data_IF_114102586012
#
_entry.id   IF_114102586012
#
_cell.length_a   1.000
_cell.length_b   1.000
_cell.length_c   1.000
_cell.angle_alpha   90.00
_cell.angle_beta   90.00
_cell.angle_gamma   90.00
#
_symmetry.space_group_name_H-M   'P 1'
#
loop_
_entity.id
_entity.type
_entity.pdbx_description
1 polymer ?
#
# COMPACT_ATOMS: atom_id res chain seq x y z
N UNK A 1 30.73 11.60 -17.53
CA UNK A 1 29.62 11.47 -18.70
C UNK A 1 29.94 12.44 -19.69
N UNK A 2 30.98 13.65 -18.97
CA UNK A 2 31.41 14.49 -19.67
C UNK A 2 32.68 13.75 -21.16
N UNK A 3 33.65 13.07 -20.03
CA UNK A 3 34.84 12.45 -20.70
C UNK A 3 34.79 11.88 -22.00
N UNK A 4 33.22 10.74 -21.83
CA UNK A 4 33.17 9.74 -23.00
C UNK A 4 32.60 10.55 -24.48
N UNK A 5 31.97 11.44 -23.98
CA UNK A 5 31.37 12.56 -25.12
C UNK A 5 32.62 12.66 -25.76
N UNK A 6 33.71 13.74 -25.08
CA UNK A 6 34.77 14.11 -25.86
C UNK A 6 35.49 12.96 -26.57
N UNK A 7 35.83 11.72 -25.87
CA UNK A 7 36.23 10.65 -26.20
C UNK A 7 35.73 9.90 -27.78
N UNK A 8 34.51 10.11 -27.94
CA UNK A 8 33.69 10.20 -29.01
C UNK A 8 33.95 10.73 -30.26
N UNK A 9 33.75 12.51 -30.33
CA UNK A 9 33.93 13.14 -31.19
C UNK A 9 35.19 12.66 -31.37
N UNK A 10 36.27 12.56 -30.53
CA UNK A 10 37.51 12.31 -31.02
C UNK A 10 37.70 11.32 -32.28
N UNK A 11 36.95 9.79 -31.76
CA UNK A 11 37.03 8.65 -32.35
C UNK A 11 36.73 8.71 -33.70
N UNK A 12 34.81 9.88 -33.55
CA UNK A 12 34.73 10.14 -34.71
C UNK A 12 35.38 10.67 -35.92
N UNK A 13 35.98 11.69 -35.84
CA UNK A 13 36.78 12.43 -36.05
C UNK A 13 38.09 11.93 -36.89
N UNK A 14 38.56 11.13 -36.36
CA UNK A 14 39.74 10.09 -36.55
C UNK A 14 39.49 8.70 -37.43
N UNK A 15 38.08 8.27 -37.36
CA UNK A 15 38.03 7.74 -38.43
C UNK A 15 37.00 8.25 -39.90
N UNK A 16 36.64 9.95 -39.36
CA UNK A 16 37.14 10.65 -40.35
C UNK A 16 37.91 10.47 -41.88
N UNK A 17 39.05 11.14 -40.78
CA UNK A 17 40.43 11.45 -41.21
C UNK A 17 40.92 10.39 -41.84
N UNK A 18 41.02 8.73 -41.23
CA UNK A 18 41.43 8.08 -41.65
C UNK A 18 40.61 7.10 -43.06
N UNK A 19 39.43 7.57 -43.08
CA UNK A 19 38.62 7.10 -44.29
C UNK A 19 38.84 8.28 -45.71
N UNK A 20 39.39 9.42 -45.43
CA UNK A 20 39.71 10.11 -46.22
C UNK A 20 40.99 9.90 -46.85
N UNK A 21 42.06 9.27 -45.52
CA UNK A 21 43.54 8.97 -46.44
C UNK A 21 43.59 7.57 -47.07
N UNK A 22 43.05 6.50 -46.65
CA UNK A 22 42.29 5.36 -47.26
C UNK A 22 41.55 5.70 -48.64
N UNK A 23 40.72 6.69 -48.65
CA UNK A 23 40.15 7.11 -49.99
C UNK A 23 41.82 7.48 -51.34
N UNK A 24 42.26 8.80 -50.68
CA UNK A 24 43.32 9.00 -51.52
C UNK A 24 44.47 8.16 -51.64
N UNK A 25 44.75 7.50 -50.63
CA UNK A 25 45.60 6.31 -50.93
C UNK A 25 45.34 5.30 -51.75
N UNK A 26 43.96 5.06 -52.12
CA UNK A 26 43.49 3.95 -52.62
C UNK A 26 43.75 4.35 -54.18
N UNK A 27 42.86 6.36 -54.53
CA UNK A 27 43.53 6.60 -56.01
C UNK A 27 45.07 6.39 -56.29
N UNK A 28 45.69 6.43 -55.62
CA UNK A 28 47.26 6.47 -56.07
C UNK A 28 47.41 5.51 -56.60
N UNK A 29 47.20 4.11 -55.17
CA UNK A 29 47.26 2.58 -55.59
C UNK A 29 46.39 1.78 -56.74
N UNK A 30 45.75 2.67 -57.09
CA UNK A 30 44.53 1.80 -57.80
C UNK A 30 45.30 1.59 -59.31
N UNK A 31 45.97 1.74 -59.93
CA UNK A 31 46.69 1.70 -61.66
C UNK A 31 47.61 -0.01 -60.38
N UNK A 32 48.55 0.32 -59.83
CA UNK A 32 48.93 -1.32 -59.27
C UNK A 32 48.18 -2.16 -58.56
N UNK A 33 47.19 -1.59 -58.02
CA UNK A 33 45.83 -2.66 -57.43
C UNK A 33 45.29 -3.36 -58.94
N UNK A 34 44.99 -2.81 -59.45
CA UNK A 34 44.13 -3.09 -60.74
C UNK A 34 44.97 -4.13 -61.73
N UNK A 35 46.48 -4.04 -61.62
CA UNK A 35 47.75 -4.79 -62.75
C UNK A 35 48.01 -6.28 -61.89
N UNK A 36 47.85 -5.88 -60.38
CA UNK A 36 48.01 -7.06 -59.48
C UNK A 36 47.73 -6.85 -57.72
N UNK A 37 46.33 -7.62 -57.29
CA UNK A 37 46.19 -6.69 -56.14
C UNK A 37 46.90 -7.26 -55.05
N UNK A 38 47.74 -8.46 -55.46
CA UNK A 38 48.75 -9.45 -54.45
C UNK A 38 50.30 -9.27 -55.17
N UNK A 39 50.36 -7.89 -55.43
CA UNK A 39 51.57 -7.80 -55.68
C UNK A 39 52.54 -7.15 -54.02
N UNK A 40 53.40 -7.27 -54.82
CA UNK A 40 54.91 -7.69 -53.26
C UNK A 40 54.97 -5.62 -52.95
N UNK A 41 54.54 -5.10 -54.25
CA UNK A 41 54.53 -3.60 -53.84
C UNK A 41 54.24 -2.85 -52.35
N UNK A 42 55.24 -2.18 -51.97
CA UNK A 42 54.84 -1.35 -50.87
C UNK A 42 53.07 -1.39 -50.41
N UNK A 43 53.40 0.17 -51.51
CA UNK A 43 52.24 0.88 -52.21
C UNK A 43 50.87 -0.03 -51.68
N UNK A 44 50.63 -0.78 -52.34
CA UNK A 44 49.57 -1.80 -52.44
C UNK A 44 49.69 -2.50 -50.94
N UNK A 45 50.67 -3.16 -50.05
CA UNK A 45 50.54 -3.79 -49.08
C UNK A 45 50.49 -2.24 -47.68
N UNK A 46 50.67 -1.15 -48.34
CA UNK A 46 50.47 -0.59 -47.20
C UNK A 46 48.79 0.15 -47.46
N UNK A 47 47.78 0.02 -48.49
CA UNK A 47 46.56 0.11 -49.06
C UNK A 47 45.82 -0.71 -47.85
N UNK A 48 46.25 -1.98 -48.22
CA UNK A 48 45.50 -3.14 -47.37
C UNK A 48 45.23 -2.95 -45.95
N UNK A 49 46.75 -2.36 -45.00
CA UNK A 49 46.60 -2.60 -43.82
C UNK A 49 45.78 -1.43 -43.56
N UNK A 50 46.20 -0.26 -44.20
CA UNK A 50 45.29 1.08 -43.96
C UNK A 50 43.25 0.48 -43.96
N UNK A 51 42.90 0.10 -45.07
CA UNK A 51 41.39 -0.87 -45.04
C UNK A 51 41.80 -1.37 -44.14
N UNK A 52 42.35 -2.78 -43.41
CA UNK A 52 41.75 -3.41 -42.49
C UNK A 52 41.76 -2.68 -41.07
N UNK A 53 43.10 -1.52 -40.71
CA UNK A 53 42.45 -0.84 -39.13
C UNK A 53 41.37 -0.13 -39.55
N UNK A 54 40.89 0.74 -40.65
CA UNK A 54 39.68 1.15 -40.55
C UNK A 54 38.17 0.00 -40.61
N UNK A 55 38.71 -1.09 -41.27
CA UNK A 55 37.72 -2.00 -41.21
C UNK A 55 37.32 -2.39 -39.41
N UNK A 56 38.49 -2.34 -38.71
CA UNK A 56 38.39 -3.15 -37.18
C UNK A 56 37.88 -1.55 -36.70
N UNK A 57 38.44 -0.53 -36.44
CA UNK A 57 38.44 0.91 -35.68
C UNK A 57 36.63 0.86 -36.07
N UNK A 58 36.09 1.04 -37.62
CA UNK A 58 34.83 1.20 -38.00
C UNK A 58 33.62 0.32 -37.30
N UNK A 59 33.88 -1.13 -37.02
CA UNK A 59 33.25 -2.48 -36.50
C UNK A 59 33.04 -1.83 -35.04
N UNK A 60 34.34 -1.58 -34.51
CA UNK A 60 34.10 -0.90 -33.36
C UNK A 60 33.70 0.43 -32.97
N UNK A 61 33.55 1.27 -33.57
CA UNK A 61 32.56 2.38 -33.59
C UNK A 61 30.98 2.14 -33.76
N UNK A 62 30.92 1.29 -34.96
CA UNK A 62 29.46 0.73 -34.88
C UNK A 62 29.00 0.05 -33.63
N UNK A 63 29.60 -0.80 -32.77
CA UNK A 63 29.73 -1.81 -31.75
C UNK A 63 29.13 -0.46 -30.53
N UNK A 64 30.47 0.06 -30.16
CA UNK A 64 29.95 1.34 -29.27
C UNK A 64 28.56 2.27 -29.43
N UNK A 65 28.51 2.13 -30.72
CA UNK A 65 27.12 3.44 -31.12
C UNK A 65 25.73 2.22 -30.56
N UNK A 66 25.85 0.84 -31.01
CA UNK A 66 24.82 0.32 -30.24
C UNK A 66 24.96 -0.16 -28.60
N UNK A 67 26.08 -0.19 -28.33
CA UNK A 67 25.61 -0.20 -26.98
C UNK A 67 25.11 1.27 -26.48
N UNK A 68 25.43 2.20 -26.63
CA UNK A 68 24.83 3.28 -26.23
C UNK A 68 23.59 3.66 -26.56
N UNK A 69 23.08 3.08 -27.49
CA UNK A 69 21.59 2.66 -27.72
C UNK A 69 20.72 1.92 -26.95
N UNK A 70 21.36 0.91 -26.68
CA UNK A 70 20.77 0.10 -25.49
C UNK A 70 20.92 0.76 -24.15
N UNK A 71 22.07 1.18 -24.19
CA UNK A 71 22.03 1.82 -22.58
C UNK A 71 20.83 3.04 -22.85
N UNK A 72 20.86 3.86 -23.38
CA UNK A 72 19.70 5.01 -23.73
C UNK A 72 18.34 4.60 -23.65
N UNK A 73 18.52 3.39 -24.57
CA UNK A 73 17.27 2.89 -24.40
C UNK A 73 16.34 2.20 -22.60
N UNK A 74 17.39 1.38 -21.91
CA UNK A 74 17.22 0.97 -20.97
C UNK A 74 16.99 2.19 -19.85
N UNK A 75 17.42 2.96 -20.74
CA UNK A 75 17.17 4.12 -19.16
C UNK A 75 16.22 5.01 -19.09
N UNK A 76 15.51 5.41 -20.65
CA UNK A 76 14.38 5.94 -20.78
C UNK A 76 13.32 4.20 -20.37
N UNK A 77 13.37 3.34 -20.62
CA UNK A 77 12.79 1.72 -19.94
C UNK A 77 12.80 2.16 -18.44
N UNK A 78 13.50 2.48 -17.44
CA UNK A 78 13.73 2.66 -16.36
C UNK A 78 13.19 3.83 -15.80
N UNK A 79 13.34 4.71 -16.26
CA UNK A 79 12.50 6.19 -16.29
C UNK A 79 11.20 6.63 -16.74
N UNK A 80 10.60 5.54 -17.59
CA UNK A 80 9.42 5.41 -18.24
C UNK A 80 8.49 4.41 -16.17
N UNK A 81 9.27 3.38 -15.89
CA UNK A 81 8.74 3.08 -15.18
C UNK A 81 8.77 3.84 -13.35
N UNK A 82 9.86 4.23 -13.45
CA UNK A 82 9.93 5.37 -12.49
C UNK A 82 8.53 6.31 -12.12
N UNK A 83 8.44 6.96 -13.75
CA UNK A 83 7.78 7.75 -14.10
C UNK A 83 5.58 7.12 -13.65
N UNK A 84 5.69 5.73 -14.12
CA UNK A 84 4.60 5.13 -14.03
C UNK A 84 4.06 4.45 -12.49
N UNK A 85 5.32 4.60 -11.62
CA UNK A 85 5.03 3.84 -10.30
C UNK A 85 4.76 5.49 -9.41
N UNK A 86 5.87 6.55 -10.35
CA UNK A 86 5.34 7.76 -9.41
C UNK A 86 3.83 8.15 -9.62
N UNK A 87 3.30 8.04 -11.23
CA UNK A 87 1.90 8.41 -11.54
C UNK A 87 0.85 7.47 -10.53
N UNK A 88 1.52 6.38 -10.23
CA UNK A 88 0.17 5.25 -9.45
C UNK A 88 0.30 5.46 -8.35
N UNK A 89 1.13 6.56 -7.55
CA UNK A 89 0.87 6.90 -6.16
C UNK A 89 0.30 8.22 -6.02
N UNK A 90 -0.06 8.88 -7.14
CA UNK A 90 -1.11 9.64 -7.27
C UNK A 90 -2.78 9.25 -6.67
N UNK A 91 -3.47 10.06 -6.34
CA UNK A 91 -5.06 10.04 -6.00
C UNK A 91 -5.69 9.88 -7.82
N UNK A 92 -6.50 8.92 -8.14
CA UNK A 92 -6.94 8.67 -9.54
C UNK A 92 -7.40 10.23 -9.92
N UNK A 93 -7.52 10.17 -11.26
CA UNK A 93 -8.49 11.39 -11.61
C UNK A 93 -9.67 11.56 -11.25
N UNK A 94 -9.67 12.84 -10.80
CA UNK A 94 -11.53 13.03 -10.18
C UNK A 94 -11.29 12.46 -8.61
N UNK A 95 -10.61 12.20 -7.82
CA UNK A 95 -10.75 11.94 -6.36
C UNK A 95 -10.65 13.14 -5.91
N UNK A 96 -10.14 14.04 -6.13
CA UNK A 96 -10.66 15.26 -5.10
C UNK A 96 -11.90 15.59 -5.39
N UNK A 97 -12.46 15.92 -6.34
CA UNK A 97 -13.71 16.39 -6.72
C UNK A 97 -14.55 15.47 -5.47
N UNK A 98 -14.45 13.77 -5.59
CA UNK A 98 -15.09 12.88 -5.11
C UNK A 98 -15.19 13.15 -3.52
N UNK A 99 -13.43 13.54 -2.87
CA UNK A 99 -13.06 13.61 -2.08
C UNK A 99 -13.87 15.43 -1.10
N UNK A 100 -14.06 16.26 -2.16
CA UNK A 100 -14.80 17.31 -1.44
C UNK A 100 -16.39 17.31 -1.10
N UNK A 101 -16.91 16.57 -2.10
CA UNK A 101 -17.74 16.36 -2.11
C UNK A 101 -18.19 15.45 -0.96
N UNK A 102 -18.00 14.32 -0.65
CA UNK A 102 -17.97 13.87 0.34
C UNK A 102 -17.59 14.18 1.48
N UNK A 103 -16.54 14.93 2.04
CA UNK A 103 -16.30 15.63 2.62
C UNK A 103 -17.00 16.98 3.35
N UNK A 104 -17.89 17.31 2.43
CA UNK A 104 -18.77 18.56 2.45
C UNK A 104 -20.23 17.59 2.95
N UNK A 105 -20.53 16.67 2.79
CA UNK A 105 -21.87 15.68 3.10
C UNK A 105 -21.15 15.00 4.77
N UNK A 106 -20.33 14.39 4.45
CA UNK A 106 -19.72 13.41 5.98
C UNK A 106 -19.48 15.32 7.48
N UNK A 107 -19.09 16.31 6.73
CA UNK A 107 -18.62 17.29 7.28
C UNK A 107 -20.35 18.02 8.02
N UNK A 108 -21.65 18.03 6.89
CA UNK A 108 -22.77 18.65 7.42
C UNK A 108 -23.34 17.47 8.56
N UNK A 109 -23.29 16.21 8.27
CA UNK A 109 -23.59 15.26 9.48
C UNK A 109 -22.81 15.47 10.61
N UNK A 110 -21.73 15.69 10.74
CA UNK A 110 -21.10 16.05 11.72
C UNK A 110 -20.87 17.24 12.85
N UNK A 111 -21.58 18.58 12.12
CA UNK A 111 -21.21 19.62 12.20
C UNK A 111 -23.03 19.92 12.98
N UNK A 112 -24.23 18.94 12.07
CA UNK A 112 -25.16 18.65 12.86
C UNK A 112 -25.60 18.35 14.33
N UNK A 113 -24.65 17.33 14.62
CA UNK A 113 -24.55 16.90 15.88
C UNK A 113 -23.31 17.46 16.65
N UNK A 114 -22.53 18.24 16.85
CA UNK A 114 -21.87 19.43 17.30
C UNK A 114 -22.64 20.51 17.82
N UNK A 115 -23.51 20.90 16.95
CA UNK A 115 -24.43 22.48 16.67
C UNK A 115 -25.34 22.40 18.11
N UNK A 116 -26.44 20.94 17.54
CA UNK A 116 -27.76 21.13 18.32
C UNK A 116 -27.23 20.90 20.00
N UNK A 117 -27.94 21.79 20.82
CA UNK A 117 -28.14 22.56 21.57
C UNK A 117 -28.94 20.76 22.44
N UNK A 118 -29.30 20.28 21.78
CA UNK A 118 -30.04 18.78 22.23
C UNK A 118 -29.21 18.02 22.46
N UNK A 119 -30.00 16.66 23.50
CA UNK A 119 -29.14 15.47 23.95
C UNK A 119 -29.32 14.81 22.64
N UNK A 120 -28.28 14.42 21.69
CA UNK A 120 -28.39 13.53 20.56
C UNK A 120 -28.34 12.14 21.33
N UNK A 121 -29.83 11.32 20.47
CA UNK A 121 -29.64 9.85 20.96
C UNK A 121 -28.74 9.09 20.54
N UNK A 122 -28.65 7.88 20.78
CA UNK A 122 -27.20 7.30 20.74
C UNK A 122 -27.53 6.83 18.89
N UNK A 123 -28.63 6.39 18.56
CA UNK A 123 -29.20 6.25 16.85
C UNK A 123 -28.70 7.01 16.14
N UNK A 124 -28.88 8.57 16.64
CA UNK A 124 -28.50 9.91 15.24
C UNK A 124 -27.00 9.63 15.08
N UNK A 125 -26.32 9.79 16.23
CA UNK A 125 -25.06 9.35 16.17
C UNK A 125 -24.40 8.27 15.42
N UNK A 126 -24.86 6.79 16.07
CA UNK A 126 -24.66 6.23 14.87
C UNK A 126 -25.25 5.83 13.81
N UNK A 127 -26.09 6.68 13.52
CA UNK A 127 -26.48 6.94 11.89
C UNK A 127 -25.38 7.88 11.39
N UNK A 128 -24.92 9.22 11.66
CA UNK A 128 -23.81 9.78 11.47
C UNK A 128 -22.76 9.36 11.35
N UNK A 129 -22.38 8.40 11.74
CA UNK A 129 -21.03 7.38 12.21
C UNK A 129 -21.31 6.72 10.80
N UNK A 130 -22.07 5.76 10.54
CA UNK A 130 -22.41 5.39 9.03
C UNK A 130 -22.43 5.73 8.04
N UNK A 131 -22.98 7.39 7.79
CA UNK A 131 -22.65 8.07 7.09
C UNK A 131 -21.45 8.94 6.55
N UNK A 132 -20.74 9.09 7.57
CA UNK A 132 -19.31 9.18 7.65
C UNK A 132 -18.60 7.77 7.02
N UNK A 133 -18.82 6.47 7.52
CA UNK A 133 -18.20 5.55 6.58
C UNK A 133 -18.35 5.26 5.57
N UNK A 134 -19.81 5.44 5.02
CA UNK A 134 -20.19 5.26 3.42
C UNK A 134 -19.28 6.71 2.71
N UNK A 135 -18.91 7.44 2.93
CA UNK A 135 -18.08 8.54 2.16
C UNK A 135 -16.82 7.63 2.22
N UNK A 136 -15.90 7.21 3.22
CA UNK A 136 -15.10 7.06 3.14
C UNK A 136 -14.89 5.32 2.34
N UNK A 137 -16.04 4.63 2.49
CA UNK A 137 -15.88 3.70 1.64
C UNK A 137 -15.70 3.92 0.19
N UNK A 138 -16.70 5.07 0.00
CA UNK A 138 -16.89 5.32 -1.38
C UNK A 138 -15.55 5.83 -2.40
N UNK A 139 -14.76 6.66 -1.30
CA UNK A 139 -13.45 7.10 -1.17
C UNK A 139 -12.25 6.20 -1.25
N UNK A 140 -12.50 5.13 -0.52
CA UNK A 140 -11.74 3.99 -1.18
C UNK A 140 -12.16 2.86 -1.93
N UNK A 141 -12.96 2.80 -2.87
CA UNK A 141 -13.41 2.27 -3.55
C UNK A 141 -13.18 2.72 -4.70
N UNK A 142 -12.77 4.37 -5.04
CA UNK A 142 -12.65 5.00 -5.89
C UNK A 142 -11.13 5.18 -6.31
N UNK A 143 -10.43 5.21 -4.97
CA UNK A 143 -9.02 5.19 -4.35
C UNK A 143 -8.03 4.41 -5.13
N UNK A 144 -8.81 2.95 -4.76
CA UNK A 144 -8.32 1.58 -4.87
C UNK A 144 -8.57 1.17 -6.75
N UNK A 145 -8.98 2.13 -7.13
CA UNK A 145 -10.26 1.39 -8.63
C UNK A 145 -10.81 0.76 -8.56
N UNK A 146 -11.81 0.07 -7.70
CA UNK A 146 -12.21 -1.06 -7.60
C UNK A 146 -13.34 -1.41 -8.85
N UNK A 147 -13.62 -2.57 -8.88
CA UNK A 147 -14.78 -2.96 -10.57
C UNK A 147 -15.98 -3.03 -9.35
N UNK A 148 -16.98 -3.16 -10.43
CA UNK A 148 -18.23 -3.77 -10.04
C UNK A 148 -18.63 -4.75 -9.03
N UNK A 149 -17.77 -5.97 -9.22
CA UNK A 149 -18.18 -7.01 -9.11
C UNK A 149 -17.31 -7.00 -7.39
N UNK A 150 -16.93 -5.71 -7.10
CA UNK A 150 -16.24 -5.90 -5.86
C UNK A 150 -17.09 -4.74 -4.57
N UNK A 151 -17.07 -5.67 -2.94
CA UNK A 151 -17.60 -4.65 -2.63
C UNK A 151 -16.61 -4.11 -1.35
N UNK A 152 -16.94 -3.40 -0.46
CA UNK A 152 -16.07 -2.81 0.39
C UNK A 152 -17.08 -2.92 1.59
N UNK A 153 -16.14 -3.07 2.82
CA UNK A 153 -17.25 -2.84 4.00
C UNK A 153 -16.27 -2.30 4.81
N UNK A 154 -17.06 -1.61 6.33
CA UNK A 154 -16.15 -0.36 7.21
C UNK A 154 -16.84 -1.41 7.97
N UNK A 155 -16.08 -1.07 9.38
CA UNK A 155 -16.40 -1.35 10.68
C UNK A 155 -16.02 -0.52 11.76
N UNK A 156 -16.30 -0.33 12.95
CA UNK A 156 -15.58 0.26 14.10
C UNK A 156 -15.65 -0.58 15.66
N UNK A 157 -14.46 -0.94 15.70
CA UNK A 157 -14.06 -1.39 17.18
C UNK A 157 -13.86 -0.42 18.04
N UNK A 158 -14.28 -0.53 19.05
CA UNK A 158 -14.37 0.13 20.35
C UNK A 158 -13.05 -0.52 21.07
N UNK A 159 -12.20 0.29 21.36
CA UNK A 159 -11.12 -0.06 22.25
C UNK A 159 -11.48 0.51 23.48
N UNK A 160 -11.78 -0.70 24.50
CA UNK A 160 -12.03 -1.07 26.15
C UNK A 160 -10.48 -1.38 26.86
N UNK A 161 -9.92 -0.06 27.71
CA UNK A 161 -9.23 -0.51 28.90
C UNK A 161 -9.75 -1.92 29.76
N UNK A 162 -8.82 -3.07 30.18
CA UNK A 162 -9.21 -4.29 30.49
C UNK A 162 -9.49 -3.52 31.88
N UNK A 163 -9.16 -2.53 32.62
CA UNK A 163 -8.75 -1.85 33.88
C UNK A 163 -10.28 -0.78 34.66
N UNK A 164 -10.88 -0.77 33.72
CA UNK A 164 -11.69 0.73 33.59
C UNK A 164 -13.07 -0.24 34.34
N UNK A 165 -13.60 -0.96 33.74
CA UNK A 165 -14.91 -1.36 33.47
C UNK A 165 -15.11 -2.56 34.92
N UNK A 166 -16.31 -2.40 34.92
CA UNK A 166 -17.13 -2.79 36.41
C UNK A 166 -17.12 -4.27 36.47
N UNK A 167 -16.35 -5.10 37.11
CA UNK A 167 -16.26 -6.74 37.14
C UNK A 167 -17.24 -7.70 36.75
N UNK A 168 -18.78 -6.90 36.10
CA UNK A 168 -19.63 -7.94 35.49
C UNK A 168 -19.73 -7.68 34.41
N UNK A 169 -18.81 -7.18 33.65
CA UNK A 169 -18.52 -6.80 31.92
C UNK A 169 -17.41 -8.11 31.88
N UNK A 170 -17.05 -8.70 32.75
CA UNK A 170 -15.96 -9.13 32.45
C UNK A 170 -16.11 -10.79 31.62
N UNK A 171 -17.47 -11.48 32.11
CA UNK A 171 -17.71 -12.92 31.61
C UNK A 171 -17.94 -13.01 30.08
N UNK A 172 -18.88 -11.68 29.54
CA UNK A 172 -19.66 -11.48 28.59
C UNK A 172 -18.07 -11.30 27.56
N UNK A 173 -17.13 -10.25 27.91
CA UNK A 173 -16.03 -10.10 26.88
C UNK A 173 -15.61 -11.55 27.01
N UNK A 174 -15.30 -12.23 28.10
CA UNK A 174 -14.07 -13.71 27.98
C UNK A 174 -15.54 -14.47 26.85
N UNK A 175 -16.65 -14.65 26.87
CA UNK A 175 -17.12 -15.48 25.88
C UNK A 175 -17.35 -15.19 24.68
N UNK A 176 -16.88 -13.55 24.17
CA UNK A 176 -16.89 -12.99 23.27
C UNK A 176 -15.39 -12.78 22.16
N UNK A 177 -14.25 -12.93 23.31
CA UNK A 177 -12.98 -12.91 23.22
C UNK A 177 -12.78 -14.41 21.91
N UNK A 178 -11.96 -14.09 21.03
CA UNK A 178 -11.43 -14.45 19.85
C UNK A 178 -9.87 -14.48 19.81
N UNK A 179 -9.48 -15.44 19.18
CA UNK A 179 -7.89 -15.39 19.30
C UNK A 179 -7.43 -15.37 20.50
N UNK A 180 -7.41 -15.83 21.39
CA UNK A 180 -6.70 -15.99 22.42
C UNK A 180 -6.86 -17.20 23.31
N UNK A 181 -5.51 -17.68 23.92
CA UNK A 181 -5.50 -19.28 24.84
C UNK A 181 -6.78 -18.91 25.88
N UNK A 182 -7.19 -20.49 26.13
CA UNK A 182 -7.97 -20.47 27.26
C UNK A 182 -7.73 -19.74 28.54
N UNK A 183 -6.75 -19.98 28.79
CA UNK A 183 -5.61 -19.41 29.92
C UNK A 183 -5.44 -17.94 29.71
N UNK A 184 -5.93 -17.40 28.92
CA UNK A 184 -5.44 -15.64 28.43
C UNK A 184 -6.25 -14.71 30.13
N UNK A 185 -4.96 -14.42 30.85
CA UNK A 185 -5.49 -13.39 31.93
C UNK A 185 -5.81 -11.99 32.06
N UNK A 186 -7.23 -11.56 31.76
CA UNK A 186 -7.67 -10.14 31.34
C UNK A 186 -6.71 -9.41 31.88
N UNK A 187 -5.90 -9.53 33.09
CA UNK A 187 -5.29 -9.18 33.68
C UNK A 187 -3.35 -8.47 32.72
N UNK A 188 -3.63 -9.14 31.91
CA UNK A 188 -2.15 -8.84 31.39
C UNK A 188 -2.53 -8.15 30.13
N UNK A 189 -3.89 -8.36 29.50
CA UNK A 189 -3.84 -7.29 28.50
C UNK A 189 -4.30 -5.73 28.97
N UNK A 190 -3.95 -4.97 27.91
CA UNK A 190 -4.12 -3.37 27.69
C UNK A 190 -5.34 -3.34 28.03
N UNK A 191 -6.46 -4.21 26.98
CA UNK A 191 -7.63 -3.75 26.28
C UNK A 191 -8.18 -4.77 25.67
N UNK A 192 -9.61 -4.48 25.38
CA UNK A 192 -10.43 -5.51 24.64
C UNK A 192 -10.49 -4.68 23.04
N UNK A 193 -10.68 -4.66 22.17
CA UNK A 193 -11.19 -4.11 20.95
C UNK A 193 -12.69 -4.81 20.62
N UNK A 194 -13.62 -3.84 20.65
CA UNK A 194 -14.95 -5.10 20.97
C UNK A 194 -15.99 -4.14 19.30
N UNK A 195 -16.22 -5.45 18.36
CA UNK A 195 -17.03 -4.65 17.13
C UNK A 195 -18.41 -4.33 17.81
N UNK A 196 -18.28 -3.53 17.10
CA UNK A 196 -20.05 -2.55 17.52
C UNK A 196 -20.96 -2.76 16.69
N UNK A 197 -21.81 -4.04 15.88
CA UNK A 197 -22.74 -3.99 14.53
C UNK A 197 -23.21 -2.92 14.09
N UNK A 198 -23.65 -2.03 14.81
CA UNK A 198 -24.29 -0.55 14.73
C UNK A 198 -23.49 0.71 14.21
N UNK A 199 -21.89 -0.01 14.00
CA UNK A 199 -21.06 1.19 13.84
C UNK A 199 -20.73 0.43 12.57
N UNK A 200 -21.16 -0.35 11.57
CA UNK A 200 -20.91 -1.27 10.22
C UNK A 200 -21.77 -0.78 9.21
N UNK A 201 -21.20 -0.47 7.93
CA UNK A 201 -21.80 -0.31 6.54
C UNK A 201 -20.82 -1.16 5.70
N UNK A 202 -21.82 -1.58 4.54
CA UNK A 202 -20.84 -1.39 3.20
C UNK A 202 -21.30 -0.93 2.05
N UNK A 203 -20.69 -1.22 1.09
CA UNK A 203 -20.85 -0.40 -0.08
C UNK A 203 -22.24 -1.11 -0.97
N UNK A 204 -22.79 -2.19 -0.56
CA UNK A 204 -23.80 -3.11 -0.94
C UNK A 204 -25.32 -1.81 -0.40
N UNK A 205 -24.93 -1.54 1.19
CA UNK A 205 -26.19 -1.13 1.62
C UNK A 205 -26.66 0.27 1.44
N UNK A 206 -27.59 0.47 1.38
CA UNK A 206 -27.96 1.68 0.93
C UNK A 206 -28.20 2.70 2.04
N UNK A 207 -27.60 4.33 2.05
CA UNK A 207 -27.43 5.20 2.36
C UNK A 207 -27.51 5.04 4.21
N UNK A 208 -26.05 4.67 4.44
CA UNK A 208 -26.15 4.34 6.16
C UNK A 208 -26.56 3.25 6.82
N UNK A 209 -26.92 2.20 6.00
CA UNK A 209 -27.80 1.05 6.89
C UNK A 209 -26.67 0.15 7.57
N UNK A 210 -27.43 0.26 8.51
CA UNK A 210 -26.20 -1.49 9.21
C UNK A 210 -25.82 -2.26 8.20
N UNK A 211 -24.29 -3.45 8.20
CA UNK A 211 -24.11 -4.02 7.11
C UNK A 211 -24.77 -5.47 7.57
N UNK A 212 -25.67 -5.85 6.81
CA UNK A 212 -26.54 -7.26 7.21
C UNK A 212 -25.43 -8.34 6.91
N UNK A 213 -24.75 -8.45 5.76
CA UNK A 213 -23.89 -9.36 5.66
C UNK A 213 -23.09 -9.91 6.88
N UNK A 214 -22.38 -8.59 7.70
CA UNK A 214 -21.77 -8.95 9.09
C UNK A 214 -22.96 -9.35 9.84
N UNK A 215 -22.93 -10.23 10.42
CA UNK A 215 -23.51 -11.50 11.18
C UNK A 215 -23.95 -10.47 12.35
N UNK A 216 -24.89 -10.42 13.61
CA UNK A 216 -24.72 -9.73 14.44
C UNK A 216 -23.65 -10.44 16.00
N UNK A 217 -22.39 -10.33 15.33
CA UNK A 217 -21.28 -11.03 16.13
C UNK A 217 -20.60 -10.32 17.02
N UNK A 218 -21.52 -10.78 18.18
CA UNK A 218 -20.01 -10.24 18.97
C UNK A 218 -18.55 -10.69 19.20
N UNK A 219 -17.77 -9.99 18.55
CA UNK A 219 -16.50 -10.18 18.35
C UNK A 219 -15.75 -9.34 19.33
N UNK A 220 -14.39 -9.82 19.88
CA UNK A 220 -13.97 -8.99 20.89
C UNK A 220 -12.27 -10.13 20.72
N UNK A 221 -11.51 -8.83 20.22
CA UNK A 221 -9.88 -8.86 19.91
C UNK A 221 -9.45 -8.59 21.20
N UNK A 222 -8.12 -9.30 21.56
CA UNK A 222 -7.32 -9.17 22.81
C UNK A 222 -5.96 -7.99 22.27
N UNK A 223 -5.79 -6.73 23.26
CA UNK A 223 -4.84 -5.71 23.03
C UNK A 223 -4.26 -5.86 24.25
N UNK A 224 -2.30 -6.12 23.51
CA UNK A 224 -1.64 -6.77 24.77
C UNK A 224 -1.04 -4.80 25.08
N UNK A 225 0.00 -5.36 26.10
CA UNK A 225 0.29 -4.11 26.84
C UNK A 225 1.48 -3.18 25.85
N UNK A 226 2.39 -4.68 25.44
CA UNK A 226 3.23 -4.51 24.54
C UNK A 226 3.14 -4.89 22.89
N UNK A 227 3.39 -4.17 22.02
CA UNK A 227 2.96 -4.89 21.01
C UNK A 227 3.80 -5.70 20.22
N UNK A 228 5.45 -5.97 20.69
CA UNK A 228 6.37 -6.43 20.68
C UNK A 228 7.17 -7.33 21.66
N UNK A 229 7.10 -8.41 21.94
CA UNK A 229 7.53 -9.58 23.17
C UNK A 229 8.99 -9.11 22.85
N UNK A 230 9.75 -8.51 24.05
CA UNK A 230 11.36 -7.80 24.47
C UNK A 230 12.11 -9.05 24.58
N UNK A 231 11.72 -10.50 24.77
CA UNK A 231 12.27 -11.38 24.24
C UNK A 231 12.53 -12.06 23.40
N UNK A 232 11.34 -12.30 22.59
CA UNK A 232 11.37 -13.26 21.19
C UNK A 232 11.68 -12.37 20.20
N UNK A 233 11.57 -11.25 20.33
CA UNK A 233 11.27 -10.24 19.35
C UNK A 233 10.20 -9.90 18.30
N UNK A 234 9.50 -10.64 18.91
CA UNK A 234 7.82 -11.34 17.95
C UNK A 234 6.82 -10.69 18.25
N UNK A 235 5.74 -10.35 17.36
CA UNK A 235 4.13 -9.75 17.52
C UNK A 235 3.60 -10.35 18.82
N UNK A 236 3.45 -10.04 20.15
CA UNK A 236 1.99 -10.11 20.91
C UNK A 236 0.91 -9.93 20.65
N UNK A 237 0.52 -8.78 19.40
CA UNK A 237 -0.52 -8.37 19.10
C UNK A 237 -1.11 -9.09 17.97
N UNK A 238 -2.26 -9.36 17.85
CA UNK A 238 -2.82 -10.16 16.30
C UNK A 238 -2.64 -8.82 15.88
N UNK A 239 -2.20 -9.29 14.22
CA UNK A 239 -2.34 -8.34 12.90
C UNK A 239 -4.07 -7.78 13.04
N UNK A 240 -3.77 -6.59 12.15
CA UNK A 240 -4.83 -5.88 11.98
C UNK A 240 -5.32 -5.13 13.27
N UNK A 241 -6.61 -4.94 13.89
CA UNK A 241 -7.02 -3.96 14.44
C UNK A 241 -6.50 -3.88 15.60
N UNK A 242 -5.63 -4.92 16.50
CA UNK A 242 -5.03 -5.60 17.61
C UNK A 242 -3.55 -4.97 17.54
N UNK A 243 -2.81 -4.74 16.67
CA UNK A 243 -1.21 -4.50 16.25
C UNK A 243 -1.61 -2.73 15.59
N UNK A 244 -3.01 -2.69 15.48
CA UNK A 244 -2.80 -0.81 14.34
C UNK A 244 -3.33 -0.32 15.95
N UNK A 245 -3.62 -0.34 17.05
CA UNK A 245 -3.87 -0.15 18.12
C UNK A 245 -2.53 -0.22 18.68
N UNK A 246 -1.77 -1.25 19.42
CA UNK A 246 -0.88 -1.29 19.86
C UNK A 246 0.22 -0.77 19.34
N UNK A 247 0.50 -0.79 18.38
CA UNK A 247 1.56 0.57 17.67
C UNK A 247 0.86 2.34 17.10
N UNK A 248 0.21 2.37 17.34
CA UNK A 248 -1.07 2.98 16.83
C UNK A 248 -0.28 4.00 15.58
N UNK A 249 -0.48 2.97 14.56
CA UNK A 249 -0.25 3.20 13.24
C UNK A 249 -1.31 2.30 12.24
N UNK A 250 -1.73 2.47 11.00
CA UNK A 250 -2.40 2.26 10.27
C UNK A 250 -1.59 0.45 9.88
N UNK A 251 -2.19 -0.50 9.87
CA UNK A 251 -2.20 -1.60 9.11
C UNK A 251 -2.78 -2.14 7.88
N UNK A 252 -2.39 -3.13 6.89
CA UNK A 252 -2.70 -3.67 5.72
C UNK A 252 -2.19 -4.86 5.37
N UNK A 253 -3.33 -5.54 5.10
CA UNK A 253 -3.14 -7.03 4.41
C UNK A 253 -3.82 -6.96 3.10
N UNK A 254 -3.11 -6.83 2.28
CA UNK A 254 -3.32 -6.83 0.83
C UNK A 254 -4.07 -8.32 0.32
N UNK A 255 -3.52 -9.48 1.11
CA UNK A 255 -4.24 -10.18 0.99
C UNK A 255 -4.37 -11.57 2.24
N UNK A 256 -6.11 -11.82 2.80
CA UNK A 256 -6.01 -11.96 3.83
C UNK A 256 -5.69 -13.50 4.36
N UNK A 257 -5.57 -14.22 3.17
CA UNK A 257 -5.19 -15.75 3.59
C UNK A 257 -3.57 -15.60 4.28
N UNK A 258 -2.75 -15.00 3.87
CA UNK A 258 -1.56 -14.45 3.76
C UNK A 258 -1.42 -14.86 5.70
N UNK A 259 -2.35 -13.69 6.17
CA UNK A 259 -2.59 -13.23 7.78
C UNK A 259 -1.95 -14.85 8.68
N UNK A 260 -2.28 -16.01 8.77
CA UNK A 260 -2.32 -16.78 9.52
C UNK A 260 -0.30 -17.55 9.06
N UNK A 261 0.18 -16.95 7.97
CA UNK A 261 1.59 -17.58 8.08
C UNK A 261 2.13 -16.21 8.59
N UNK A 262 1.83 -14.78 8.56
CA UNK A 262 2.17 -13.79 9.33
C UNK A 262 2.31 -13.86 10.88
N UNK A 263 1.74 -14.92 11.52
CA UNK A 263 0.91 -15.23 12.58
C UNK A 263 2.18 -16.71 12.86
N UNK A 264 2.24 -16.94 12.03
CA UNK A 264 3.47 -18.03 12.27
C UNK A 264 4.63 -17.68 12.33
N UNK A 265 5.13 -16.63 11.67
CA UNK A 265 6.32 -16.20 11.37
C UNK A 265 6.88 -15.31 12.10
N UNK A 266 6.27 -13.97 12.28
CA UNK A 266 5.97 -12.97 12.81
C UNK A 266 5.63 -12.50 14.75
N UNK A 267 4.81 -13.38 14.87
CA UNK A 267 3.91 -13.56 16.39
C UNK A 267 3.94 -14.42 17.18
N UNK A 268 4.02 -14.09 18.32
CA UNK A 268 4.44 -14.91 19.93
C UNK A 268 2.98 -15.18 20.07
N UNK A 269 2.79 -16.28 18.91
CA UNK A 269 1.39 -17.25 19.35
C UNK A 269 1.44 -19.02 19.04
N UNK A 270 0.55 -19.39 19.70
CA UNK A 270 0.75 -21.08 19.55
C UNK A 270 -0.17 -21.40 17.86
N UNK A 271 0.20 -22.61 18.01
CA UNK A 271 -0.71 -23.25 16.26
C UNK A 271 -2.02 -23.16 16.44
N UNK A 272 -2.55 -23.27 17.49
CA UNK A 272 -4.14 -22.88 18.33
C UNK A 272 -4.14 -21.90 17.62
N UNK A 273 -3.94 -20.48 17.57
CA UNK A 273 -4.34 -19.44 17.22
C UNK A 273 -4.12 -18.90 15.30
N UNK A 274 -2.98 -19.84 15.20
CA UNK A 274 -3.18 -20.14 13.75
C UNK A 274 -3.92 -20.62 13.02
N UNK A 275 -4.57 -21.60 13.49
CA UNK A 275 -5.08 -22.26 12.74
C UNK A 275 -6.58 -21.68 12.87
N UNK A 276 -6.45 -21.15 14.11
CA UNK A 276 -8.09 -20.04 14.41
C UNK A 276 -8.40 -19.07 13.11
N UNK A 277 -7.12 -18.47 13.31
CA UNK A 277 -7.49 -17.39 12.10
C UNK A 277 -7.05 -17.92 10.75
N UNK A 278 -6.30 -18.88 10.24
CA UNK A 278 -6.57 -19.47 8.96
C UNK A 278 -8.08 -19.89 8.75
N UNK A 279 -8.53 -20.84 10.10
CA UNK A 279 -9.94 -21.23 9.83
C UNK A 279 -11.05 -19.91 9.48
N UNK A 280 -10.81 -18.53 10.24
CA UNK A 280 -11.44 -17.61 10.47
C UNK A 280 -11.44 -16.75 8.79
N UNK A 281 -10.66 -16.95 8.16
CA UNK A 281 -10.53 -16.19 6.57
C UNK A 281 -10.31 -17.33 5.16
N UNK A 282 -10.69 -18.86 5.75
CA UNK A 282 -11.11 -19.70 4.72
C UNK A 282 -12.43 -20.14 4.97
N UNK A 283 -12.94 -20.15 5.89
CA UNK A 283 -14.51 -21.17 6.21
C UNK A 283 -15.13 -20.94 7.08
N UNK A 284 -14.28 -19.82 8.04
CA UNK A 284 -15.51 -19.22 9.01
C UNK A 284 -15.96 -17.62 8.76
N UNK A 285 -16.17 -16.64 9.55
CA UNK A 285 -17.05 -15.56 9.58
C UNK A 285 -16.51 -14.56 9.01
N UNK A 286 -15.16 -14.66 8.36
CA UNK A 286 -14.50 -13.85 7.53
C UNK A 286 -13.98 -14.23 6.39
N UNK A 287 -14.74 -14.80 5.94
CA UNK A 287 -14.12 -15.70 4.63
C UNK A 287 -14.44 -14.47 3.15
N UNK A 288 -15.26 -14.11 3.63
CA UNK A 288 -15.37 -13.21 2.37
C UNK A 288 -14.60 -11.86 2.59
N UNK A 289 -13.86 -11.86 3.12
CA UNK A 289 -12.78 -10.85 3.57
C UNK A 289 -11.38 -11.34 2.93
N UNK A 290 -11.16 -10.78 2.09
CA UNK A 290 -10.19 -11.23 0.63
C UNK A 290 -8.54 -10.19 1.49
N UNK A 291 -8.87 -8.98 1.47
CA UNK A 291 -8.14 -8.14 2.13
C UNK A 291 -9.17 -6.74 2.91
N UNK A 292 -7.80 -6.79 3.60
CA UNK A 292 -8.30 -5.12 4.55
C UNK A 292 -7.02 -4.56 5.12
N UNK A 293 -7.70 -3.35 5.81
CA UNK A 293 -6.23 -2.87 6.22
C UNK A 293 -7.43 -2.38 8.06
N UNK A 294 -6.60 -1.26 8.93
CA UNK A 294 -7.61 -1.07 9.95
C UNK A 294 -6.62 -0.04 10.44
N UNK A 295 -7.25 0.81 10.64
CA UNK A 295 -6.12 2.52 11.33
C UNK A 295 -7.12 2.84 12.23
N UNK A 296 -6.11 3.77 13.26
CA UNK A 296 -6.57 3.60 14.66
C UNK A 296 -7.16 4.95 14.77
N UNK A 297 -8.26 5.04 15.04
CA UNK A 297 -9.06 6.36 15.74
C UNK A 297 -8.48 7.23 17.12
N UNK A 298 -7.93 8.34 17.00
CA UNK A 298 -7.15 8.73 17.98
C UNK A 298 -7.95 10.23 18.20
N UNK A 299 -8.41 10.71 19.41
CA UNK A 299 -9.27 11.90 19.65
C UNK A 299 -7.78 12.74 20.47
N UNK A 300 -7.87 13.62 20.20
CA UNK A 300 -6.69 14.81 21.15
C UNK A 300 -5.48 14.35 21.49
N UNK A 301 -4.22 13.51 20.06
CA UNK A 301 -3.39 12.80 20.27
C UNK A 301 -3.37 12.15 21.59
N UNK A 302 -4.55 11.68 22.23
CA UNK A 302 -4.38 10.37 23.58
C UNK A 302 -4.11 8.95 22.62
N UNK A 303 -4.53 8.02 23.48
CA UNK A 303 -3.81 6.37 23.01
C UNK A 303 -5.50 5.69 21.98
N UNK A 304 -5.22 5.64 21.16
CA UNK A 304 -6.79 5.00 20.50
C UNK A 304 -7.71 4.44 20.98
N UNK A 305 -8.86 5.29 20.85
CA UNK A 305 -10.32 5.06 21.45
C UNK A 305 -11.01 3.88 20.70
N UNK A 306 -10.58 3.81 19.21
CA UNK A 306 -11.42 2.64 18.61
C UNK A 306 -10.29 2.46 17.28
N UNK A 307 -10.86 1.77 16.54
CA UNK A 307 -10.38 1.45 15.51
C UNK A 307 -11.32 1.22 14.07
N UNK A 308 -10.95 1.88 12.84
CA UNK A 308 -11.74 1.67 11.58
C UNK A 308 -11.25 0.68 11.00
N UNK A 309 -11.96 -0.64 10.98
CA UNK A 309 -11.52 -1.59 9.77
C UNK A 309 -12.09 -1.38 8.50
N UNK A 310 -11.56 -1.30 7.05
CA UNK A 310 -12.02 -1.68 5.64
C UNK A 310 -11.61 -2.93 5.33
N UNK A 311 -12.67 -3.22 4.66
CA UNK A 311 -12.24 -4.34 4.25
C UNK A 311 -13.06 -4.88 2.74
N UNK A 312 -12.44 -5.85 1.85
CA UNK A 312 -12.31 -5.74 0.88
C UNK A 312 -12.97 -7.45 0.23
N UNK A 313 -13.72 -7.69 -0.70
CA UNK A 313 -14.24 -9.05 -1.15
C UNK A 313 -13.22 -9.76 -1.72
N UNK A 314 -12.08 -8.94 -2.84
CA UNK A 314 -11.29 -9.12 -3.28
C UNK A 314 -9.92 -8.77 -2.42
N UNK A 315 -8.76 -9.69 -3.32
CA UNK A 315 -7.12 -9.37 -2.87
C UNK A 315 -6.90 -7.84 -3.49
N UNK A 316 -5.52 -7.62 -2.77
CA UNK A 316 -5.03 -6.11 -3.50
C UNK A 316 -5.40 -4.92 -2.97
N UNK A 317 -6.18 -4.76 -1.68
CA UNK A 317 -6.87 -3.71 -1.18
C UNK A 317 -5.82 -2.33 -1.46
N UNK A 318 -5.48 -1.81 -2.05
CA UNK A 318 -4.27 -0.78 -1.97
C UNK A 318 -3.22 -1.06 -2.54
N UNK A 319 -2.60 -1.62 -3.91
CA UNK A 319 -1.68 -2.56 -4.13
C UNK A 319 -0.61 -2.13 -3.86
N UNK A 320 -0.21 -1.19 -3.50
CA UNK A 320 1.25 -0.58 -2.45
C UNK A 320 1.13 -0.26 -1.49
N UNK A 321 1.97 -0.48 -0.33
CA UNK A 321 1.90 0.18 1.04
C UNK A 321 2.17 1.58 1.15
N UNK A 322 2.80 2.45 -0.07
CA UNK A 322 2.99 3.89 -0.05
C UNK A 322 1.45 4.26 -0.80
N UNK A 323 0.65 4.17 -1.14
CA UNK A 323 -0.47 4.13 -1.71
C UNK A 323 -1.65 4.71 -0.39
N UNK A 324 -1.11 3.08 0.07
CA UNK A 324 -2.09 3.04 1.72
C UNK A 324 -1.70 4.18 2.52
N UNK A 325 -0.46 4.43 2.54
CA UNK A 325 -0.06 5.56 3.53
C UNK A 325 -0.66 6.96 2.77
N UNK A 326 -0.39 7.22 1.48
CA UNK A 326 -0.70 8.80 1.22
C UNK A 326 -2.36 8.51 1.82
N UNK A 327 -3.10 7.51 1.06
CA UNK A 327 -4.52 7.15 1.54
C UNK A 327 -5.21 7.34 2.76
N UNK A 328 -4.39 6.92 3.85
CA UNK A 328 -4.51 7.41 5.33
C UNK A 328 -4.43 9.08 5.70
N UNK A 329 -2.82 9.66 5.35
CA UNK A 329 -2.86 10.81 5.01
C UNK A 329 -3.92 11.73 4.88
N UNK A 330 -4.68 11.55 3.63
CA UNK A 330 -5.33 12.36 2.93
C UNK A 330 -6.66 12.44 3.73
N UNK A 331 -7.44 11.04 4.01
CA UNK A 331 -8.28 10.65 5.09
C UNK A 331 -8.18 10.87 6.31
N UNK A 332 -7.68 11.68 6.93
CA UNK A 332 -7.22 12.32 8.21
C UNK A 332 -9.06 13.51 8.60
N UNK A 333 -8.69 14.33 7.96
CA UNK A 333 -10.44 14.90 8.51
C UNK A 333 -11.66 13.85 9.02
N UNK A 334 -11.59 12.88 8.13
CA UNK A 334 -12.65 11.78 8.36
C UNK A 334 -12.46 11.32 9.43
N UNK A 335 -11.39 10.57 9.51
CA UNK A 335 -10.38 9.79 10.77
C UNK A 335 -11.22 10.62 12.38
N UNK A 336 -10.72 11.75 12.08
CA UNK A 336 -11.18 12.40 13.25
C UNK A 336 -12.33 12.98 13.39
N UNK A 337 -13.31 13.56 12.33
CA UNK A 337 -14.78 13.17 13.17
C UNK A 337 -15.28 12.05 13.37
N UNK A 338 -14.59 10.62 13.35
CA UNK A 338 -15.24 9.87 13.38
C UNK A 338 -14.63 9.41 15.19
N UNK A 339 -13.70 10.11 15.10
CA UNK A 339 -12.60 9.97 16.33
C UNK A 339 -13.59 10.51 17.73
N UNK A 340 -14.28 11.92 17.33
CA UNK A 340 -14.77 12.53 17.76
C UNK A 340 -16.17 11.99 18.44
N UNK A 341 -16.85 11.65 17.13
CA UNK A 341 -18.39 11.02 17.19
C UNK A 341 -18.15 9.81 17.88
N UNK A 342 -17.22 8.83 17.63
CA UNK A 342 -17.43 8.04 19.07
C UNK A 342 -16.90 8.04 20.56
N UNK A 343 -16.32 9.14 20.05
CA UNK A 343 -15.99 9.50 21.75
C UNK A 343 -16.91 10.07 22.44
N UNK A 344 -18.08 11.15 21.55
CA UNK A 344 -19.07 11.43 22.37
C UNK A 344 -19.89 9.99 22.61
N UNK A 345 -20.10 9.31 22.31
CA UNK A 345 -21.53 8.19 21.48
C UNK A 345 -20.58 7.44 23.41
N UNK A 346 -19.42 6.76 23.41
CA UNK A 346 -19.02 6.30 24.24
C UNK A 346 -18.16 7.02 25.74
N UNK A 347 -17.82 7.82 25.63
CA UNK A 347 -17.47 8.73 27.03
C UNK A 347 -18.68 8.64 27.84
N UNK A 348 -18.26 7.87 29.27
CA UNK A 348 -19.49 8.51 30.38
C UNK A 348 -19.98 9.93 30.32
N UNK A 349 -20.82 10.46 30.18
CA UNK A 349 -21.26 11.68 30.41
C UNK A 349 -21.52 11.66 31.65
N UNK A 350 -20.94 12.67 32.26
CA UNK A 350 -20.84 12.97 34.18
C UNK A 350 -22.26 13.18 34.62
#
# INVERSE_FOLDING_TARGET
>A
MKNSTLTRILLNLFATILLTIVGIWGSYALDAILQNPFSENIEVRGFYVLVFIFVVFFTWLLYSTEQDSIEAQKRLISKSDELKEAIRTLPPEGFLNLFSEKYDEAHALYKALLHAEGKFTKQEIELSIRGILIGILRLTEFFDRGSENQSYGANIMIFTDAYKKDENYKPELKVNLKFANEDVDMHKLKGVLYLKHELSTSTKCDNSEIDTDLQPIKLALPVPFEAISSKTRKFKALPGAPLAVALNSPNLYADASTVADWVKTEGDFNETIEAEIRDYFSIGLGKDIKSFCSIPLVCDGAEPIAVLNLHKNATEMFSRKDQFAIYTKIMQPFLSMLAELVNKLYEPRP
#
